data_IF_547852571497
#
_entry.id   IF_547852571497
#
_cell.length_a   1.000
_cell.length_b   1.000
_cell.length_c   1.000
_cell.angle_alpha   90.00
_cell.angle_beta   90.00
_cell.angle_gamma   90.00
#
_symmetry.space_group_name_H-M   'P 1'
#
loop_
_entity.id
_entity.type
_entity.pdbx_description
1 polymer ?
#
# COMPACT_ATOMS: atom_id res chain seq x y z
N UNK A 1 -18.54 -1.41 11.03
CA UNK A 1 -19.84 -1.10 10.30
C UNK A 1 -19.57 0.77 9.78
N UNK A 2 -19.69 1.56 10.82
CA UNK A 2 -20.15 2.94 10.34
C UNK A 2 -18.68 3.32 9.55
N UNK A 3 -17.55 3.28 10.46
CA UNK A 3 -16.29 3.34 9.44
C UNK A 3 -15.91 2.61 8.41
N UNK A 4 -16.41 2.05 8.47
CA UNK A 4 -15.87 0.94 6.69
C UNK A 4 -16.79 1.54 5.45
N UNK A 5 -18.05 1.98 6.08
CA UNK A 5 -19.19 2.66 5.07
C UNK A 5 -18.47 3.80 4.72
N UNK A 6 -18.01 5.05 5.58
CA UNK A 6 -17.54 6.11 5.39
C UNK A 6 -16.29 6.05 4.72
N UNK A 7 -15.42 5.18 4.48
CA UNK A 7 -14.31 4.72 3.63
C UNK A 7 -14.59 4.18 2.62
N UNK A 8 -15.58 3.25 2.00
CA UNK A 8 -15.85 2.93 1.33
C UNK A 8 -17.02 3.94 0.15
N UNK A 9 -17.73 4.70 0.63
CA UNK A 9 -18.03 5.71 0.59
C UNK A 9 -17.42 7.02 0.05
N UNK A 10 -16.44 7.33 0.70
CA UNK A 10 -15.15 8.13 0.18
C UNK A 10 -14.24 7.64 -1.06
N UNK A 11 -13.78 6.36 -1.08
CA UNK A 11 -12.64 5.57 -2.02
C UNK A 11 -13.83 5.47 -3.16
N UNK A 12 -15.29 5.19 -3.19
CA UNK A 12 -16.14 5.36 -4.05
C UNK A 12 -16.04 6.08 -5.08
N UNK A 13 -15.68 7.68 -4.89
CA UNK A 13 -15.71 8.84 -5.15
C UNK A 13 -14.74 8.73 -5.92
N UNK A 14 -13.41 8.45 -5.56
CA UNK A 14 -12.17 8.46 -6.19
C UNK A 14 -12.35 7.29 -7.28
N UNK A 15 -12.75 6.11 -6.96
CA UNK A 15 -12.73 5.12 -7.65
C UNK A 15 -13.90 4.46 -8.09
N UNK A 16 -14.43 4.98 -8.97
CA UNK A 16 -15.96 4.62 -9.54
C UNK A 16 -16.36 3.44 -9.53
N UNK A 17 -15.16 2.31 -10.04
CA UNK A 17 -14.87 0.93 -10.24
C UNK A 17 -14.51 0.20 -8.47
N UNK A 18 -14.85 0.54 -8.09
CA UNK A 18 -14.48 0.09 -6.38
C UNK A 18 -15.81 -1.20 -6.13
N UNK A 19 -14.73 -2.54 -6.13
CA UNK A 19 -16.00 -3.52 -5.48
C UNK A 19 -16.04 -3.61 -4.36
N UNK A 20 -14.70 -3.50 -3.82
CA UNK A 20 -14.38 -4.13 -2.29
C UNK A 20 -13.11 -3.22 -1.74
N UNK A 21 -13.15 -3.18 -0.36
CA UNK A 21 -12.07 -2.80 0.68
C UNK A 21 -11.56 -4.21 1.18
N UNK A 22 -10.07 -4.52 0.91
CA UNK A 22 -10.02 -5.94 0.83
C UNK A 22 -9.11 -5.52 2.71
N UNK A 23 -8.41 -4.54 2.58
CA UNK A 23 -7.53 -3.88 4.03
C UNK A 23 -7.69 -2.59 4.01
N UNK A 24 -7.79 -2.28 5.51
CA UNK A 24 -7.89 -1.04 6.16
C UNK A 24 -6.39 -0.56 7.35
N UNK A 25 -5.33 -0.09 7.12
CA UNK A 25 -4.46 0.07 7.96
C UNK A 25 -4.57 1.30 8.62
N UNK A 26 -4.30 1.49 9.79
CA UNK A 26 -4.46 3.16 10.76
C UNK A 26 -3.37 3.96 10.05
N UNK A 27 -1.75 3.92 10.27
CA UNK A 27 -0.63 4.60 10.18
C UNK A 27 0.10 3.44 9.43
N UNK A 28 1.02 4.13 8.24
CA UNK A 28 1.86 3.59 7.44
C UNK A 28 2.94 4.68 7.06
N UNK A 29 3.96 4.30 6.61
CA UNK A 29 4.91 5.36 6.10
C UNK A 29 5.73 4.84 4.84
N UNK A 30 5.87 5.56 4.38
CA UNK A 30 6.46 5.25 2.72
C UNK A 30 8.20 5.33 2.56
N UNK A 31 9.06 4.08 2.31
CA UNK A 31 10.14 4.75 2.46
C UNK A 31 10.56 4.36 0.92
N UNK A 32 11.43 4.76 -0.36
CA UNK A 32 12.12 4.69 -1.13
C UNK A 32 13.55 4.05 -1.47
N UNK A 33 13.97 3.50 -1.87
CA UNK A 33 15.57 2.83 -1.88
C UNK A 33 15.90 3.38 -3.08
N UNK A 34 17.10 4.29 -2.77
CA UNK A 34 17.58 5.17 -4.00
C UNK A 34 18.87 3.79 -4.33
N UNK A 35 18.70 3.34 -5.56
CA UNK A 35 19.41 2.39 -6.52
C UNK A 35 21.36 2.66 -6.22
N UNK A 36 21.44 4.09 -6.52
CA UNK A 36 22.40 5.02 -6.82
C UNK A 36 23.10 5.49 -5.83
N UNK A 37 22.70 5.65 -4.34
CA UNK A 37 23.22 5.93 -3.09
C UNK A 37 23.12 4.63 -2.35
N UNK A 38 22.50 3.20 -2.86
CA UNK A 38 22.03 2.50 -1.97
C UNK A 38 21.19 2.52 -0.37
N UNK A 39 20.80 3.83 -0.34
CA UNK A 39 20.64 3.95 1.18
C UNK A 39 18.70 4.10 0.88
N UNK A 40 17.90 4.08 2.03
CA UNK A 40 16.65 4.11 2.44
C UNK A 40 16.36 5.57 2.74
N UNK A 41 15.91 6.66 1.74
CA UNK A 41 15.08 7.68 2.00
C UNK A 41 13.75 7.82 2.31
N UNK A 42 13.27 8.75 3.25
CA UNK A 42 11.19 8.44 3.64
C UNK A 42 10.96 9.28 1.84
N UNK A 43 9.64 8.61 1.43
CA UNK A 43 9.58 8.89 0.05
C UNK A 43 8.10 10.22 0.47
N UNK A 44 7.99 10.65 1.64
CA UNK A 44 6.95 11.75 1.78
C UNK A 44 5.69 11.15 1.75
N UNK A 45 5.56 10.15 2.10
CA UNK A 45 3.92 9.67 2.12
C UNK A 45 3.58 8.95 3.31
N UNK A 46 2.68 9.66 4.51
CA UNK A 46 2.31 9.01 5.68
C UNK A 46 0.93 9.31 5.76
N UNK A 47 0.10 8.31 6.47
CA UNK A 47 -1.03 8.20 6.38
C UNK A 47 -1.96 6.79 6.64
N UNK A 48 -3.38 6.62 6.51
CA UNK A 48 -4.07 5.44 6.53
C UNK A 48 -4.17 4.68 5.08
N UNK A 49 -3.93 3.61 5.41
CA UNK A 49 -3.29 2.81 4.48
C UNK A 49 -4.62 1.49 3.81
N UNK A 50 -4.91 1.87 2.64
CA UNK A 50 -5.89 0.66 1.92
C UNK A 50 -5.53 0.00 0.52
N UNK A 51 -5.68 -1.44 0.76
CA UNK A 51 -5.88 -2.14 -0.15
C UNK A 51 -7.12 -2.11 -0.79
N UNK A 52 -7.38 -2.08 -2.05
CA UNK A 52 -8.89 -2.27 -2.49
C UNK A 52 -8.92 -3.37 -3.86
N UNK A 53 -9.90 -3.52 -4.15
CA UNK A 53 -10.31 -4.24 -5.44
C UNK A 53 -11.50 -3.47 -5.98
N UNK A 54 -10.84 -3.39 -7.07
CA UNK A 54 -11.42 -2.49 -8.57
C UNK A 54 -11.90 -3.41 -9.35
N UNK A 55 -12.94 -3.71 -10.40
CA UNK A 55 -13.23 -4.37 -11.33
C UNK A 55 -12.12 -5.34 -12.28
N UNK A 56 -10.83 -4.32 -12.82
CA UNK A 56 -9.78 -5.20 -13.44
C UNK A 56 -8.58 -5.23 -12.74
N UNK A 57 -8.54 -4.66 -11.52
CA UNK A 57 -6.77 -4.55 -11.07
C UNK A 57 -7.16 -4.38 -9.29
N UNK A 58 -6.20 -4.98 -8.19
CA UNK A 58 -6.40 -3.92 -7.00
C UNK A 58 -5.20 -2.93 -7.32
N UNK A 59 -5.41 -1.69 -5.70
CA UNK A 59 -4.55 -0.82 -5.80
C UNK A 59 -4.52 -0.57 -4.60
N UNK A 60 -3.01 -0.09 -4.11
CA UNK A 60 -2.74 0.19 -2.35
C UNK A 60 -2.76 1.76 -2.83
N UNK A 61 -3.03 2.31 -1.44
CA UNK A 61 -3.46 3.87 -1.64
C UNK A 61 -3.05 3.91 0.02
N UNK A 62 -2.15 5.31 0.03
CA UNK A 62 -1.80 5.74 1.09
C UNK A 62 -2.04 7.12 1.27
N UNK A 63 -3.39 7.33 1.94
CA UNK A 63 -3.52 8.79 2.04
C UNK A 63 -3.30 9.57 2.89
N UNK A 64 -2.68 10.87 2.44
CA UNK A 64 -0.74 11.68 2.80
C UNK A 64 -1.40 12.17 3.36
N UNK A 65 -1.04 12.23 4.95
CA UNK A 65 -1.20 13.47 5.90
C UNK A 65 -0.43 14.56 5.66
N UNK A 66 0.84 14.58 5.05
CA UNK A 66 1.89 15.73 5.02
C UNK A 66 1.37 16.30 3.78
N UNK A 67 0.71 16.22 2.76
CA UNK A 67 0.46 17.28 1.77
C UNK A 67 -0.76 16.30 1.02
N UNK A 68 -1.42 17.10 -0.24
CA UNK A 68 -2.46 17.16 -0.78
C UNK A 68 -2.45 15.96 -2.15
N UNK A 69 -1.01 15.26 -2.06
CA UNK A 69 -0.65 14.42 -3.05
C UNK A 69 -0.99 13.12 -2.32
N UNK A 70 -1.80 11.93 -2.48
CA UNK A 70 -1.87 10.59 -1.98
C UNK A 70 -1.09 9.56 -2.53
N UNK A 71 -0.57 9.08 -2.46
CA UNK A 71 0.39 7.49 -2.94
C UNK A 71 -0.38 6.44 -3.43
N UNK A 72 -0.97 6.00 -4.70
CA UNK A 72 -1.71 5.71 -5.58
C UNK A 72 -0.87 4.79 -6.17
N UNK A 73 -1.02 3.20 -6.27
CA UNK A 73 -0.32 2.46 -7.03
C UNK A 73 -1.07 0.98 -7.49
N UNK A 74 -1.65 0.41 -8.62
CA UNK A 74 -1.52 -0.62 -9.68
C UNK A 74 -0.99 -1.94 -8.71
N UNK A 75 -1.38 -2.80 -8.08
CA UNK A 75 -0.43 -4.36 -7.91
C UNK A 75 -0.92 -5.08 -9.32
N UNK A 76 0.16 -5.02 -9.55
CA UNK A 76 0.48 -5.62 -11.46
C UNK A 76 0.62 -6.96 -11.44
N UNK A 77 1.03 -8.01 -12.81
CA UNK A 77 1.25 -9.09 -12.45
C UNK A 77 2.12 -9.10 -12.58
N UNK A 78 3.32 -10.08 -11.51
CA UNK A 78 4.70 -10.01 -11.28
C UNK A 78 5.10 -9.35 -9.88
N UNK A 79 4.12 -8.66 -9.63
CA UNK A 79 4.79 -8.17 -8.41
C UNK A 79 5.76 -8.92 -7.41
N UNK A 80 6.60 -8.42 -6.88
CA UNK A 80 7.15 -9.13 -5.74
C UNK A 80 7.05 -8.54 -4.73
N UNK A 81 7.45 -9.10 -3.50
CA UNK A 81 7.04 -8.62 -1.82
C UNK A 81 8.18 -9.82 -1.22
N UNK A 82 8.96 -9.41 -0.24
CA UNK A 82 9.62 -9.36 0.65
C UNK A 82 8.99 -9.18 1.93
N UNK A 83 9.73 -9.85 2.71
CA UNK A 83 9.48 -9.35 4.26
C UNK A 83 10.72 -9.82 5.18
N UNK A 84 10.96 -8.77 6.28
CA UNK A 84 12.43 -8.91 6.37
C UNK A 84 12.01 -9.56 7.55
N UNK A 85 12.82 -10.71 8.17
CA UNK A 85 12.73 -11.00 9.37
C UNK A 85 13.26 -10.07 10.77
N UNK A 86 11.95 -10.16 11.33
CA UNK A 86 12.11 -9.43 12.37
C UNK A 86 11.95 -8.28 12.39
N UNK A 87 11.80 -7.39 11.44
CA UNK A 87 10.89 -5.97 11.15
C UNK A 87 9.35 -6.20 10.04
N UNK A 88 8.68 -4.91 10.40
CA UNK A 88 7.69 -4.67 9.98
C UNK A 88 7.59 -4.24 8.56
N UNK A 89 8.35 -5.09 7.99
CA UNK A 89 8.88 -4.06 6.24
C UNK A 89 8.20 -5.14 5.24
N UNK A 90 7.43 -4.26 4.30
CA UNK A 90 7.05 -4.82 2.77
C UNK A 90 7.95 -4.10 2.38
N UNK A 91 8.83 -5.12 1.27
CA UNK A 91 8.92 -4.62 -0.04
C UNK A 91 8.18 -4.88 -1.37
N UNK A 92 8.19 -3.66 -1.98
CA UNK A 92 7.02 -3.10 -3.31
C UNK A 92 8.30 -3.28 -4.10
N UNK A 93 8.20 -3.92 -5.21
CA UNK A 93 8.89 -3.78 -6.75
C UNK A 93 7.55 -3.19 -7.56
N UNK A 94 7.61 -2.43 -7.85
CA UNK A 94 6.69 -1.60 -8.67
C UNK A 94 7.65 -1.98 -10.29
N UNK A 95 7.12 -3.01 -11.22
CA UNK A 95 7.02 -3.10 -12.71
C UNK A 95 7.17 -1.77 -12.95
N UNK A 96 7.42 -0.31 -12.74
CA UNK A 96 7.30 1.00 -13.63
C UNK A 96 8.49 1.15 -14.60
N UNK A 97 8.48 2.39 -14.94
CA UNK A 97 9.51 2.05 -16.00
C UNK A 97 11.36 2.66 -15.11
N UNK A 98 10.84 2.71 -13.99
CA UNK A 98 12.35 3.06 -12.99
C UNK A 98 12.49 1.94 -12.12
N UNK A 99 11.35 0.75 -12.15
CA UNK A 99 11.61 -0.30 -10.77
C UNK A 99 11.81 0.21 -9.82
N UNK A 100 11.17 1.00 -9.24
CA UNK A 100 11.39 1.12 -7.71
C UNK A 100 10.88 0.52 -6.67
N UNK A 101 12.12 0.76 -5.71
CA UNK A 101 11.93 -0.28 -4.34
C UNK A 101 11.39 0.34 -3.63
N UNK A 102 10.25 0.19 -3.02
CA UNK A 102 9.74 0.95 -1.62
C UNK A 102 9.55 -0.27 -0.81
N UNK A 103 9.29 0.37 0.38
CA UNK A 103 9.21 -0.16 1.98
C UNK A 103 8.00 0.26 2.20
N UNK A 104 7.02 0.06 2.66
CA UNK A 104 5.55 0.52 3.75
C UNK A 104 5.90 -0.57 5.13
N UNK A 105 6.13 0.77 5.92
CA UNK A 105 5.90 0.22 7.38
C UNK A 105 5.13 0.43 8.13
N UNK A 106 4.45 -0.16 8.77
CA UNK A 106 3.27 -0.05 9.83
C UNK A 106 3.74 0.22 11.09
N UNK A 107 2.47 0.96 12.02
CA UNK A 107 3.09 1.13 13.20
C UNK A 107 2.78 -0.24 14.07
N UNK A 108 1.59 -0.73 13.73
CA UNK A 108 1.17 -2.47 14.61
C UNK A 108 1.44 -3.33 13.71
N UNK A 109 1.86 -4.38 14.76
CA UNK A 109 2.52 -5.72 13.82
C UNK A 109 1.13 -6.37 13.45
N UNK A 110 0.01 -6.28 14.20
CA UNK A 110 -1.33 -6.75 13.14
C UNK A 110 -1.22 -6.20 12.10
N UNK A 111 -1.42 -4.93 11.87
CA UNK A 111 -1.85 -4.38 10.46
C UNK A 111 -0.72 -5.16 9.24
N UNK A 112 0.44 -5.33 9.82
CA UNK A 112 1.55 -5.56 8.69
C UNK A 112 0.93 -7.29 9.10
N UNK A 113 0.47 -8.40 9.87
CA UNK A 113 0.22 -9.58 9.47
C UNK A 113 -1.26 -9.83 8.53
N UNK A 114 -2.17 -8.69 8.80
CA UNK A 114 -3.56 -8.86 8.23
C UNK A 114 -2.80 -8.40 6.73
N UNK A 115 -2.25 -6.99 6.59
CA UNK A 115 -1.77 -7.13 5.30
C UNK A 115 -1.31 -7.84 4.24
N UNK A 116 -0.38 -8.40 4.80
CA UNK A 116 0.31 -9.79 4.16
C UNK A 116 -0.39 -11.24 3.94
N UNK A 117 -1.45 -11.14 4.67
CA UNK A 117 -2.45 -12.51 4.25
C UNK A 117 -3.53 -11.85 3.08
N UNK A 118 -3.76 -10.70 3.05
CA UNK A 118 -4.25 -9.89 1.82
C UNK A 118 -3.38 -10.52 0.69
N UNK A 119 -2.37 -9.88 0.57
CA UNK A 119 -1.15 -9.66 -0.44
C UNK A 119 -0.91 -11.52 -0.89
N UNK A 120 -0.49 -12.00 -0.25
CA UNK A 120 -0.90 -13.75 -0.54
C UNK A 120 -1.92 -14.25 -0.87
N UNK A 121 -2.83 -13.35 -0.74
CA UNK A 121 -4.14 -14.02 -1.64
C UNK A 121 -4.11 -13.45 -2.68
N UNK A 122 -3.52 -12.49 -3.51
CA UNK A 122 -3.83 -11.55 -4.68
C UNK A 122 -1.98 -11.98 -5.56
N UNK A 123 -0.99 -12.46 -4.75
CA UNK A 123 0.10 -12.39 -5.78
C UNK A 123 -0.48 -14.28 -6.44
N UNK A 124 -1.28 -15.02 -5.70
CA UNK A 124 -1.45 -16.23 -6.84
C UNK A 124 -2.75 -16.24 -7.78
#
# INVERSE_FOLDING_TARGET
MQRDQINFSYLKRLFPTLEQILYTGKFTSLNEFDKCTQLWHQAGFQGPFFLIKLSDQFVFIILNQNSTQDFIRTIKKGFTFELSKGTQWFYFNFQDEQSKVFNVWFQEQQDFENFKICMEKIAK
#
